data_IF_907333217630
#
_entry.id   IF_907333217630
#
_cell.length_a   1.000
_cell.length_b   1.000
_cell.length_c   1.000
_cell.angle_alpha   90.00
_cell.angle_beta   90.00
_cell.angle_gamma   90.00
#
_symmetry.space_group_name_H-M   'P 1'
#
loop_
_entity.id
_entity.type
_entity.pdbx_description
1 polymer ?
#
# COMPACT_ATOMS: atom_id res chain seq x y z
N UNK A 1 -1.48 -7.21 3.98
CA UNK A 1 -1.15 -5.30 3.82
C UNK A 1 -1.95 -5.11 5.30
N UNK A 2 -3.34 -5.48 5.93
CA UNK A 2 -3.57 -4.98 7.17
C UNK A 2 -2.53 -4.92 8.06
N UNK A 3 -1.93 -6.11 8.55
CA UNK A 3 -0.71 -6.18 9.77
C UNK A 3 0.04 -4.85 9.02
N UNK A 4 0.50 -4.63 8.10
CA UNK A 4 1.63 -3.54 7.47
C UNK A 4 0.88 -2.08 8.07
N UNK A 5 -0.09 -1.90 7.24
CA UNK A 5 -0.44 -0.31 8.08
C UNK A 5 -0.81 -0.20 9.26
N UNK A 6 -1.77 -1.06 10.28
CA UNK A 6 -1.27 -1.42 11.82
C UNK A 6 0.31 -1.10 12.27
N UNK A 7 1.21 -1.76 12.04
CA UNK A 7 2.02 -1.88 12.08
C UNK A 7 2.83 -0.75 12.33
N UNK A 8 2.69 -0.30 11.07
CA UNK A 8 3.40 1.01 10.64
C UNK A 8 3.10 2.50 11.29
N UNK A 9 1.65 2.05 11.57
CA UNK A 9 0.88 3.39 12.62
C UNK A 9 1.03 3.28 14.07
N UNK A 10 1.91 2.59 14.44
CA UNK A 10 2.58 2.86 15.88
C UNK A 10 3.81 3.56 15.90
N UNK A 11 4.69 3.66 14.48
CA UNK A 11 5.71 4.51 14.39
C UNK A 11 5.29 5.53 14.09
N UNK A 12 4.95 6.10 12.88
CA UNK A 12 4.17 7.17 12.02
C UNK A 12 2.89 7.49 11.85
N UNK A 13 2.36 8.66 11.12
CA UNK A 13 0.94 8.87 10.53
C UNK A 13 0.99 8.84 9.40
N UNK A 14 2.19 8.99 8.64
CA UNK A 14 2.15 8.49 7.19
C UNK A 14 3.44 7.27 6.67
N UNK A 15 2.75 6.83 5.73
CA UNK A 15 3.70 5.41 4.96
C UNK A 15 3.79 5.94 3.46
N UNK A 16 5.32 6.07 3.31
CA UNK A 16 5.92 6.29 1.67
C UNK A 16 5.88 4.18 1.00
N UNK A 17 5.09 4.35 0.03
CA UNK A 17 4.98 3.34 -0.94
C UNK A 17 5.74 3.42 -2.06
N UNK A 18 6.73 2.65 -2.48
CA UNK A 18 7.51 2.69 -3.31
C UNK A 18 7.90 1.18 -4.19
N UNK A 19 7.31 1.25 -5.44
CA UNK A 19 7.22 -0.01 -5.82
C UNK A 19 8.74 0.01 -7.25
N UNK A 20 9.66 -0.88 -6.77
CA UNK A 20 10.87 -1.24 -7.83
C UNK A 20 11.12 -2.72 -8.06
N UNK A 21 11.87 -2.67 -9.08
CA UNK A 21 12.29 -4.18 -9.69
C UNK A 21 12.51 -4.85 -8.63
N UNK A 22 12.68 -4.69 -7.40
CA UNK A 22 13.22 -5.38 -6.13
C UNK A 22 12.31 -5.87 -5.48
N UNK A 23 10.73 -4.92 -5.60
CA UNK A 23 9.38 -5.13 -5.32
C UNK A 23 8.97 -4.34 -4.51
N UNK A 24 7.81 -4.68 -3.28
CA UNK A 24 7.34 -3.15 -2.92
C UNK A 24 8.02 -3.14 -1.56
N UNK A 25 8.22 -1.61 -1.14
CA UNK A 25 8.28 -1.32 -0.18
C UNK A 25 7.80 -0.19 0.64
N UNK A 26 7.34 -0.53 1.89
CA UNK A 26 6.51 0.28 2.76
C UNK A 26 7.28 1.17 3.78
N UNK A 27 7.55 2.07 3.96
CA UNK A 27 8.54 2.90 4.82
C UNK A 27 7.42 3.94 5.67
N UNK A 28 7.49 4.29 7.13
CA UNK A 28 7.31 5.06 7.98
C UNK A 28 8.14 5.34 8.67
N UNK A 29 8.40 7.68 8.99
CA UNK A 29 8.96 7.61 10.05
C UNK A 29 8.41 8.46 11.07
N UNK A 30 8.60 8.33 11.86
CA UNK A 30 8.10 9.04 13.12
C UNK A 30 8.92 9.49 14.19
N UNK A 31 8.39 10.04 15.46
CA UNK A 31 9.43 10.56 16.78
C UNK A 31 10.15 9.11 17.35
N UNK A 32 9.58 8.20 17.23
CA UNK A 32 10.29 6.68 17.82
C UNK A 32 11.31 6.17 17.20
N UNK A 33 11.15 6.75 15.87
CA UNK A 33 12.24 6.15 14.57
C UNK A 33 11.51 5.84 13.50
N UNK A 34 12.13 5.01 12.91
CA UNK A 34 12.14 4.55 11.28
C UNK A 34 11.34 3.09 11.08
N UNK A 35 10.41 2.68 10.22
CA UNK A 35 9.62 1.04 10.03
C UNK A 35 9.87 1.21 8.77
N UNK A 36 10.81 0.08 8.04
CA UNK A 36 10.40 -0.15 6.69
C UNK A 36 9.94 -2.13 6.48
N UNK A 37 9.18 -2.28 5.69
CA UNK A 37 8.38 -3.42 5.23
C UNK A 37 8.46 -3.77 3.72
N UNK A 38 9.42 -4.59 3.57
CA UNK A 38 9.62 -5.08 1.89
C UNK A 38 8.95 -6.36 1.46
N UNK A 39 7.83 -6.38 0.50
CA UNK A 39 7.66 -7.74 -0.15
C UNK A 39 7.69 -7.60 -1.38
N UNK A 40 8.77 -9.04 -2.09
CA UNK A 40 9.10 -8.88 -2.93
C UNK A 40 8.09 -9.66 -3.68
N UNK A 41 8.53 -10.01 -4.90
CA UNK A 41 7.29 -11.21 -5.77
C UNK A 41 7.35 -12.27 -5.80
N UNK A 42 6.28 -13.11 -5.26
CA UNK A 42 6.52 -14.77 -4.48
C UNK A 42 5.75 -15.06 -5.50
N UNK A 43 5.84 -16.03 -6.22
CA UNK A 43 5.12 -17.22 -7.12
C UNK A 43 4.71 -18.36 -6.51
N UNK A 44 3.85 -18.30 -5.19
CA UNK A 44 3.50 -19.91 -4.87
C UNK A 44 3.02 -20.38 -6.28
N UNK A 45 4.08 -21.70 -6.03
CA UNK A 45 3.49 -22.97 -6.70
C UNK A 45 2.16 -23.82 -6.19
N UNK A 46 2.32 -23.69 -4.75
CA UNK A 46 1.06 -24.31 -4.10
C UNK A 46 0.01 -22.72 -3.60
N UNK A 47 -1.62 -23.36 -4.36
CA UNK A 47 -2.59 -22.35 -4.56
C UNK A 47 -3.01 -21.87 -3.27
N UNK A 48 -2.15 -22.53 -2.05
CA UNK A 48 -3.12 -21.99 -0.73
C UNK A 48 -2.01 -21.89 0.02
N UNK A 49 -1.08 -20.63 -0.53
CA UNK A 49 0.21 -20.35 0.11
C UNK A 49 -0.12 -18.63 -0.87
N UNK A 50 0.06 -17.28 0.57
CA UNK A 50 -0.25 -16.28 0.16
C UNK A 50 0.96 -15.61 -0.53
N UNK A 51 0.35 -15.47 -1.88
CA UNK A 51 1.40 -14.93 -3.07
C UNK A 51 0.93 -13.11 -3.16
N UNK A 52 2.65 -12.91 -3.03
CA UNK A 52 2.43 -11.55 -3.79
C UNK A 52 3.05 -11.68 -5.42
N UNK A 53 1.84 -10.50 -6.01
CA UNK A 53 2.03 -10.76 -7.44
C UNK A 53 2.46 -9.04 -8.18
N UNK A 54 3.31 -8.31 -8.15
CA UNK A 54 3.75 -7.52 -8.49
C UNK A 54 3.98 -7.27 -10.46
N UNK A 55 2.88 -6.27 -10.81
CA UNK A 55 2.97 -6.06 -11.77
C UNK A 55 3.23 -4.59 -12.63
N UNK A 56 4.41 -4.60 -12.83
CA UNK A 56 5.01 -2.92 -12.60
C UNK A 56 5.32 -2.30 -13.97
N UNK A 57 5.19 -1.60 -14.45
CA UNK A 57 5.12 -0.46 -15.79
C UNK A 57 6.37 0.43 -15.69
N UNK A 58 5.97 1.08 -14.53
CA UNK A 58 6.93 2.53 -14.10
C UNK A 58 7.26 1.79 -13.01
N UNK A 59 8.91 2.40 -12.28
CA UNK A 59 8.70 2.76 -10.53
C UNK A 59 8.00 4.12 -10.08
N UNK A 60 7.61 3.69 -8.90
CA UNK A 60 6.55 4.76 -8.39
C UNK A 60 6.52 4.51 -6.96
N UNK A 61 7.14 5.76 -6.47
CA UNK A 61 6.74 6.23 -4.86
C UNK A 61 5.71 7.51 -4.56
N UNK A 62 5.02 6.81 -3.90
CA UNK A 62 4.03 8.17 -3.22
C UNK A 62 3.89 7.83 -1.65
N UNK A 63 3.48 9.15 -0.76
CA UNK A 63 3.46 8.75 0.33
C UNK A 63 1.70 9.05 0.58
N UNK A 64 1.07 8.24 1.50
CA UNK A 64 -0.18 8.06 1.75
C UNK A 64 -0.28 8.50 3.84
N UNK A 65 -1.32 9.06 4.22
CA UNK A 65 -1.80 8.59 5.37
C UNK A 65 -2.34 7.46 5.80
N UNK A 66 -1.52 7.06 7.06
CA UNK A 66 -2.05 5.69 7.67
C UNK A 66 -3.10 5.48 7.84
N UNK A 67 -3.61 6.78 8.62
CA UNK A 67 -5.48 6.56 8.68
C UNK A 67 -5.85 6.02 8.32
N UNK A 68 -5.82 6.82 6.83
CA UNK A 68 -7.31 6.13 5.94
C UNK A 68 -6.53 5.05 5.38
N UNK A 69 -5.71 4.11 5.15
CA UNK A 69 -5.06 2.97 4.91
C UNK A 69 -5.62 2.16 5.84
N UNK A 70 -5.20 2.22 7.05
CA UNK A 70 -6.03 1.52 8.40
C UNK A 70 -7.50 1.72 8.27
N UNK A 71 -8.18 2.18 7.84
CA UNK A 71 -9.52 2.37 7.59
C UNK A 71 -10.01 1.69 6.34
N UNK A 72 -9.57 1.82 5.22
CA UNK A 72 -9.62 0.80 4.28
C UNK A 72 -9.33 -0.95 4.46
N UNK A 73 -8.44 -1.44 5.35
CA UNK A 73 -8.20 -2.26 5.73
C UNK A 73 -9.19 -3.53 6.83
N UNK A 74 -10.10 -2.61 7.37
CA UNK A 74 -11.36 -3.10 8.16
C UNK A 74 -12.27 -3.75 6.58
N UNK A 75 -12.49 -3.55 5.52
CA UNK A 75 -12.52 -4.77 4.33
C UNK A 75 -11.87 -5.96 3.95
N UNK A 76 -10.59 -6.29 5.13
CA UNK A 76 -9.76 -7.33 4.74
C UNK A 76 -10.84 -8.23 4.95
N UNK A 77 -12.16 -8.61 5.54
CA UNK A 77 -13.00 -9.82 5.92
C UNK A 77 -13.16 -10.20 4.51
N UNK A 78 -13.68 -9.39 3.83
CA UNK A 78 -14.28 -9.59 2.32
C UNK A 78 -13.47 -10.20 1.17
N UNK A 79 -12.50 -10.54 1.47
CA UNK A 79 -11.39 -10.96 0.28
C UNK A 79 -9.98 -11.47 0.97
N UNK A 80 -9.95 -12.39 0.46
CA UNK A 80 -8.65 -13.15 0.82
C UNK A 80 -7.07 -12.26 0.31
N UNK A 81 -7.58 -11.73 -0.74
CA UNK A 81 -6.35 -10.94 -1.11
C UNK A 81 -6.68 -9.24 -1.40
N UNK A 82 -5.61 -8.60 -1.66
CA UNK A 82 -6.06 -7.53 -1.82
C UNK A 82 -4.95 -6.71 -3.06
N UNK A 83 -5.68 -5.93 -3.41
CA UNK A 83 -5.09 -5.75 -4.70
C UNK A 83 -5.06 -3.67 -4.96
N UNK A 84 -3.56 -3.40 -4.95
CA UNK A 84 -2.92 -2.12 -4.82
C UNK A 84 -3.09 -1.46 -6.00
N UNK A 85 -3.40 -0.76 -6.20
CA UNK A 85 -3.04 0.02 -7.83
C UNK A 85 -2.39 1.73 -7.08
N UNK A 86 -0.88 1.83 -7.74
CA UNK A 86 -0.17 3.55 -7.93
C UNK A 86 -0.27 3.41 -9.12
N UNK A 87 0.34 4.84 -9.27
CA UNK A 87 -0.18 5.35 -10.24
C UNK A 87 0.40 7.10 -10.04
N UNK A 88 1.31 7.86 -10.38
CA UNK A 88 2.39 8.70 -9.83
C UNK A 88 1.43 10.23 -10.86
N UNK A 89 0.05 10.09 -11.08
CA UNK A 89 -0.86 11.19 -11.34
C UNK A 89 -2.21 10.73 -10.71
N UNK A 90 -2.32 9.73 -10.44
CA UNK A 90 -3.62 9.37 -9.97
C UNK A 90 -3.82 8.52 -8.35
N UNK A 91 -5.08 9.08 -7.66
CA UNK A 91 -5.41 8.26 -6.20
C UNK A 91 -4.54 7.27 -5.95
N UNK A 92 -3.96 6.44 -4.98
CA UNK A 92 -4.02 5.15 -5.03
C UNK A 92 -5.47 4.26 -5.20
N UNK A 93 -5.50 3.08 -5.62
CA UNK A 93 -6.50 2.38 -5.89
C UNK A 93 -6.52 1.23 -4.96
N UNK A 94 -7.08 1.14 -3.64
CA UNK A 94 -7.25 -0.44 -2.61
C UNK A 94 -8.35 -0.57 -3.03
N UNK A 95 -8.24 -2.10 -3.43
CA UNK A 95 -9.64 -3.20 -4.24
C UNK A 95 -9.60 -4.58 -3.18
N UNK A 96 -10.78 -4.83 -2.49
CA UNK A 96 -11.03 -6.38 -2.26
C UNK A 96 -12.33 -6.54 -3.19
N UNK A 97 -11.94 -7.67 -3.86
CA UNK A 97 -13.12 -8.63 -4.47
C UNK A 97 -13.56 -9.47 -4.05
N UNK A 98 -14.79 -9.22 -4.18
CA UNK A 98 -16.41 -9.95 -3.26
C UNK A 98 -16.50 -11.23 -4.56
N UNK A 99 -15.60 -12.00 -4.35
CA UNK A 99 -16.03 -13.29 -5.22
C UNK A 99 -16.67 -12.22 -6.68
N UNK A 100 -17.91 -13.70 -7.06
CA UNK A 100 -18.47 -13.28 -8.54
C UNK A 100 -19.39 -11.75 -8.07
N UNK A 101 -19.99 -11.05 -6.71
CA UNK A 101 -20.33 -10.28 -6.45
C UNK A 101 -20.07 -8.83 -6.87
N UNK A 102 -19.17 -8.78 -7.17
CA UNK A 102 -18.11 -7.60 -7.64
C UNK A 102 -16.57 -7.11 -6.57
N UNK A 103 -16.83 -6.08 -6.13
CA UNK A 103 -15.53 -4.90 -5.15
C UNK A 103 -15.93 -3.65 -4.81
N UNK A 104 -15.22 -3.86 -3.57
CA UNK A 104 -14.80 -3.12 -2.62
C UNK A 104 -13.69 -1.79 -3.14
N UNK A 105 -13.74 -1.09 -3.09
CA UNK A 105 -12.83 0.64 -4.31
C UNK A 105 -12.73 1.85 -3.22
N UNK A 106 -11.55 1.31 -2.30
CA UNK A 106 -10.92 2.50 -1.73
C UNK A 106 -10.10 3.77 -2.80
N UNK A 107 -10.23 4.81 -2.60
CA UNK A 107 -9.52 5.79 -3.82
C UNK A 107 -8.95 6.40 -2.48
N UNK A 108 -7.32 7.11 -2.54
CA UNK A 108 -7.05 8.12 -1.45
C UNK A 108 -5.80 8.84 -2.19
N UNK A 109 -6.00 10.37 -2.64
CA UNK A 109 -4.92 10.91 -2.86
C UNK A 109 -3.82 10.77 -2.27
N UNK A 110 -2.69 10.83 -3.16
CA UNK A 110 -1.38 11.36 -2.41
C UNK A 110 -0.85 12.14 -1.19
N UNK A 111 -0.53 12.26 -0.62
CA UNK A 111 0.38 13.91 -0.46
C UNK A 111 0.90 14.15 -1.15
N UNK A 112 0.48 15.14 -1.62
CA UNK A 112 1.75 16.52 -1.97
C UNK A 112 2.88 16.78 -1.11
N UNK A 113 4.22 16.26 -1.19
CA UNK A 113 4.88 16.77 -0.49
C UNK A 113 5.21 18.88 -1.53
N UNK A 114 5.25 19.16 -0.39
CA UNK A 114 5.01 21.17 -0.54
C UNK A 114 6.59 21.12 -0.59
N UNK A 115 6.76 21.03 -2.14
CA UNK A 115 7.77 21.55 -3.06
C UNK A 115 7.48 22.87 -2.25
N UNK A 116 8.64 23.41 -1.42
CA UNK A 116 8.60 24.25 -0.94
C UNK A 116 9.32 25.53 -2.24
N UNK A 117 8.18 26.57 -2.26
CA UNK A 117 7.98 27.27 -3.16
C UNK A 117 9.26 28.24 -2.25
N UNK A 118 10.45 28.59 -2.46
CA UNK A 118 11.60 29.69 -2.30
C UNK A 118 11.32 29.97 -3.46
N UNK A 119 10.87 31.02 -2.72
CA UNK A 119 10.46 32.92 -3.06
C UNK A 119 11.39 33.82 -2.59
#
# INVERSE_FOLDING_TARGET
FQRICRDLSTIGDTVEISITKDGIRFQTAGDIGRGVVTCQQSASSDAAAPATEIDMREQVCLTFALRYLNSFTKATALSPAVCIRLNSDLPVVVEYRLAEMGHVRYYLAPKIEDDGLEG
#
